data_IF_616054395179
#
_entry.id   IF_616054395179
#
_cell.length_a   1.000
_cell.length_b   1.000
_cell.length_c   1.000
_cell.angle_alpha   90.00
_cell.angle_beta   90.00
_cell.angle_gamma   90.00
#
_symmetry.space_group_name_H-M   'P 1'
#
loop_
_entity.id
_entity.type
_entity.pdbx_description
1 polymer ?
#
# COMPACT_ATOMS: atom_id res chain seq x y z
N UNK A 1 25.75 11.74 14.91
CA UNK A 1 24.77 11.07 14.11
C UNK A 1 24.30 9.67 14.06
N UNK A 2 22.46 9.55 14.12
CA UNK A 2 22.28 8.69 14.24
C UNK A 2 22.24 8.13 12.88
N UNK A 3 22.03 6.59 12.88
CA UNK A 3 22.08 5.44 11.83
C UNK A 3 20.58 5.79 11.18
N UNK A 4 21.17 5.99 9.76
CA UNK A 4 19.91 6.13 9.09
C UNK A 4 19.09 4.32 8.89
N UNK A 5 17.82 5.06 8.97
CA UNK A 5 16.85 3.67 9.29
C UNK A 5 16.67 3.15 7.56
N UNK A 6 16.71 2.04 7.65
CA UNK A 6 16.58 1.11 5.77
C UNK A 6 14.92 0.58 6.06
N UNK A 7 14.21 1.45 5.25
CA UNK A 7 12.58 0.85 4.91
C UNK A 7 12.34 -0.46 4.63
N UNK A 8 11.29 -0.84 4.80
CA UNK A 8 10.93 -2.31 4.33
C UNK A 8 11.11 -2.42 3.17
N UNK A 9 11.18 -1.35 2.22
CA UNK A 9 11.44 -1.59 0.39
C UNK A 9 12.67 -2.32 -0.03
N UNK A 10 13.88 -1.31 1.02
CA UNK A 10 15.51 -1.70 1.19
C UNK A 10 15.63 -2.89 1.68
N UNK A 11 14.86 -2.94 2.65
CA UNK A 11 15.23 -4.41 3.52
C UNK A 11 14.83 -5.55 2.49
N UNK A 12 13.44 -5.94 1.93
CA UNK A 12 13.07 -6.57 0.88
C UNK A 12 13.92 -6.63 -0.73
N UNK A 13 14.61 -5.15 -0.98
CA UNK A 13 15.74 -5.05 -1.91
C UNK A 13 17.24 -5.96 -2.22
N UNK A 14 17.59 -5.97 -0.55
CA UNK A 14 18.44 -6.26 -0.30
C UNK A 14 18.63 -7.99 0.09
N UNK A 15 17.61 -8.45 0.40
CA UNK A 15 17.15 -9.54 0.34
C UNK A 15 16.67 -10.34 -0.61
N UNK A 16 17.06 -10.09 -1.50
CA UNK A 16 16.77 -10.26 -3.32
C UNK A 16 14.84 -10.86 -2.87
N UNK A 17 14.07 -9.69 -2.54
CA UNK A 17 12.61 -10.25 -2.41
C UNK A 17 12.35 -11.58 -1.89
N UNK A 18 13.06 -11.74 -1.07
CA UNK A 18 12.58 -13.15 -0.75
C UNK A 18 11.29 -13.60 0.16
N UNK A 19 10.51 -12.17 1.08
CA UNK A 19 9.47 -12.82 1.24
C UNK A 19 8.01 -12.41 0.00
N UNK A 20 8.21 -12.20 -1.25
CA UNK A 20 7.45 -12.49 -2.43
C UNK A 20 8.06 -13.19 -3.53
N UNK A 21 9.38 -13.86 -3.50
CA UNK A 21 9.65 -14.66 -4.19
C UNK A 21 8.96 -15.68 -4.63
N UNK A 22 8.79 -15.85 -6.13
CA UNK A 22 7.91 -17.37 -6.81
C UNK A 22 6.55 -16.68 -6.80
N UNK A 23 6.43 -15.33 -6.10
CA UNK A 23 4.55 -15.39 -5.78
C UNK A 23 3.73 -14.07 -6.66
N UNK A 24 3.07 -14.58 -7.30
CA UNK A 24 2.35 -13.37 -8.39
C UNK A 24 1.36 -12.35 -7.18
N UNK A 25 2.24 -11.43 -6.82
CA UNK A 25 2.00 -10.07 -6.22
C UNK A 25 1.12 -9.02 -6.47
N UNK A 26 0.25 -8.89 -5.65
CA UNK A 26 -0.60 -7.01 -5.69
C UNK A 26 -0.16 -5.88 -4.87
N UNK A 27 0.36 -4.98 -5.27
CA UNK A 27 0.87 -3.68 -4.94
C UNK A 27 -0.17 -2.59 -4.69
N UNK A 28 -0.04 -2.44 -2.91
CA UNK A 28 -1.06 -1.25 -2.73
C UNK A 28 -0.12 -0.35 -2.20
N UNK A 29 -0.01 0.71 -3.18
CA UNK A 29 1.06 1.84 -3.08
C UNK A 29 0.47 3.48 -3.87
N UNK A 30 1.38 4.38 -3.46
CA UNK A 30 1.29 5.61 -4.23
C UNK A 30 2.34 6.09 -4.61
N UNK A 31 2.38 7.66 -4.73
CA UNK A 31 3.85 7.92 -5.26
C UNK A 31 5.27 7.96 -3.90
N UNK A 32 4.96 8.30 -2.84
CA UNK A 32 5.61 7.72 -1.07
C UNK A 32 6.25 6.49 -1.00
N UNK A 33 5.92 5.27 -1.77
CA UNK A 33 6.68 4.18 -2.06
C UNK A 33 7.57 4.23 -2.75
N UNK A 34 8.98 5.01 -2.71
CA UNK A 34 10.37 4.48 -3.00
C UNK A 34 10.91 4.40 -2.59
N UNK A 35 12.49 4.19 -3.24
CA UNK A 35 13.83 3.88 -2.65
C UNK A 35 14.71 5.09 -2.13
N UNK A 36 15.70 5.59 -2.04
CA UNK A 36 15.97 6.49 -1.27
C UNK A 36 17.00 7.37 -2.64
N UNK A 37 16.80 6.76 -3.89
CA UNK A 37 17.09 7.48 -5.19
C UNK A 37 15.89 7.65 -5.56
N UNK A 38 14.70 7.69 -4.98
CA UNK A 38 13.30 8.30 -5.88
C UNK A 38 12.60 6.86 -6.78
N UNK A 39 13.40 5.93 -6.89
CA UNK A 39 12.71 4.24 -7.90
C UNK A 39 11.70 4.13 -7.49
N UNK A 40 10.18 4.05 -7.95
CA UNK A 40 9.48 3.30 -7.44
C UNK A 40 8.96 2.00 -7.01
N UNK A 41 8.32 1.60 -6.06
CA UNK A 41 8.40 0.23 -5.32
C UNK A 41 7.57 -0.47 -6.58
N UNK A 42 6.92 -0.04 -7.74
CA UNK A 42 6.59 -0.15 -8.50
C UNK A 42 7.38 -0.58 -9.82
N UNK A 43 8.49 0.20 -9.81
CA UNK A 43 9.54 -0.25 -10.88
C UNK A 43 10.32 -1.02 -10.31
N UNK A 44 10.92 -1.08 -9.01
CA UNK A 44 11.51 -2.33 -8.58
C UNK A 44 10.93 -3.34 -8.22
N UNK A 45 9.39 -3.76 -8.19
CA UNK A 45 9.33 -4.99 -7.74
C UNK A 45 8.86 -5.45 -9.25
N UNK A 46 8.17 -4.88 -10.21
CA UNK A 46 8.31 -5.24 -11.59
C UNK A 46 9.62 -5.46 -12.16
N UNK A 47 10.66 -5.24 -11.79
CA UNK A 47 12.09 -5.63 -12.55
C UNK A 47 12.87 -6.71 -12.08
N UNK A 48 12.31 -7.46 -10.57
CA UNK A 48 12.76 -7.83 -10.23
C UNK A 48 12.19 -9.38 -10.68
N UNK A 49 13.31 -10.10 -11.01
CA UNK A 49 13.01 -11.55 -12.07
C UNK A 49 12.33 -12.65 -11.23
N UNK A 50 12.64 -12.54 -9.95
CA UNK A 50 11.57 -13.44 -8.76
C UNK A 50 10.62 -12.68 -8.41
N UNK A 51 9.52 -11.73 -9.10
CA UNK A 51 8.79 -11.99 -8.38
C UNK A 51 7.71 -11.39 -10.01
N UNK A 52 6.39 -11.46 -9.42
CA UNK A 52 5.52 -11.09 -10.76
C UNK A 52 4.27 -10.21 -9.94
N UNK A 53 4.93 -9.45 -10.46
CA UNK A 53 4.09 -7.97 -10.11
C UNK A 53 2.58 -8.24 -10.85
N UNK A 54 1.46 -8.05 -10.89
CA UNK A 54 -0.45 -8.36 -10.98
C UNK A 54 -0.97 -7.49 -11.20
N UNK A 55 -0.91 -6.52 -10.15
CA UNK A 55 -1.70 -5.74 -10.20
C UNK A 55 -1.75 -4.40 -9.39
N UNK A 56 -2.02 -3.37 -9.47
CA UNK A 56 -1.65 -2.44 -8.51
C UNK A 56 -2.81 -1.48 -7.78
N UNK A 57 -3.02 -1.08 -6.89
CA UNK A 57 -4.22 -0.48 -6.07
C UNK A 57 -3.72 0.81 -5.59
N UNK A 58 -4.16 1.80 -6.09
CA UNK A 58 -4.31 2.96 -5.41
C UNK A 58 -5.03 3.64 -4.32
N UNK A 59 -4.55 4.05 -3.58
CA UNK A 59 -5.15 4.97 -1.78
C UNK A 59 -6.14 5.95 -3.13
N UNK A 60 -6.39 6.81 -2.12
CA UNK A 60 -7.27 8.60 -2.44
C UNK A 60 -5.76 8.82 -3.30
N UNK A 61 -6.01 9.32 -4.65
CA UNK A 61 -5.14 9.83 -5.72
C UNK A 61 -4.46 9.45 -6.87
N UNK A 62 -4.50 8.17 -6.47
CA UNK A 62 -4.11 6.81 -7.15
C UNK A 62 -3.18 6.91 -6.81
N UNK A 63 -2.54 5.34 -7.79
CA UNK A 63 -1.35 4.95 -7.83
C UNK A 63 0.13 5.68 -8.40
N UNK A 64 -0.24 6.86 -9.07
CA UNK A 64 1.12 7.63 -9.43
C UNK A 64 0.71 9.55 -9.12
N UNK A 65 -0.75 9.38 -8.71
CA UNK A 65 -0.70 10.82 -8.16
C UNK A 65 -1.59 11.59 -9.26
N UNK A 66 -1.63 11.02 -10.37
CA UNK A 66 -2.61 11.86 -11.42
C UNK A 66 -4.13 11.99 -11.35
N UNK A 67 -4.60 11.32 -10.08
CA UNK A 67 -5.83 11.75 -9.99
C UNK A 67 -6.21 12.79 -8.96
N UNK A 68 -7.13 13.61 -9.71
CA UNK A 68 -7.45 14.79 -8.66
C UNK A 68 -8.16 14.45 -7.14
N UNK A 69 -7.76 14.98 -6.22
CA UNK A 69 -8.20 15.24 -5.19
C UNK A 69 -9.71 14.80 -5.20
N UNK A 70 -10.68 13.90 -4.35
CA UNK A 70 -11.97 14.05 -4.08
C UNK A 70 -12.09 13.29 -5.15
N UNK A 71 -12.01 12.87 -6.27
CA UNK A 71 -12.80 11.91 -7.65
C UNK A 71 -12.26 10.87 -7.44
N UNK A 72 -13.25 9.90 -7.65
CA UNK A 72 -13.22 8.20 -8.28
C UNK A 72 -12.28 8.25 -9.09
N UNK A 73 -11.05 7.52 -8.79
CA UNK A 73 -9.97 6.88 -9.94
C UNK A 73 -10.95 5.43 -10.73
N UNK A 74 -11.93 6.14 -11.60
CA UNK A 74 -12.31 4.57 -12.50
C UNK A 74 -10.81 3.83 -12.63
N UNK A 75 -10.96 2.53 -12.70
CA UNK A 75 -9.55 1.35 -12.43
C UNK A 75 -9.54 1.98 -14.19
N UNK A 76 -8.02 1.18 -14.23
CA UNK A 76 -7.30 1.55 -15.62
C UNK A 76 -6.11 0.46 -15.94
N UNK A 77 -5.28 0.88 -16.81
CA UNK A 77 -3.64 0.19 -16.72
C UNK A 77 -2.44 1.35 -16.95
N UNK A 78 -1.95 0.60 -15.77
CA UNK A 78 -0.63 1.14 -15.63
C UNK A 78 -0.15 1.96 -17.01
N UNK A 79 0.60 2.89 -16.93
CA UNK A 79 1.46 3.53 -18.64
C UNK A 79 2.03 2.55 -18.96
N UNK A 80 3.42 2.73 -17.38
CA UNK A 80 4.52 2.27 -17.80
C UNK A 80 4.74 0.68 -18.16
N UNK A 81 3.59 0.04 -16.86
CA UNK A 81 4.49 -1.46 -16.51
C UNK A 81 2.95 -2.00 -17.64
N UNK A 82 1.83 -1.74 -18.08
CA UNK A 82 0.56 -2.19 -18.48
C UNK A 82 -0.09 -3.52 -17.32
N UNK A 83 -0.46 -2.82 -16.21
CA UNK A 83 -0.74 -3.53 -15.52
C UNK A 83 -2.19 -3.07 -14.88
N UNK A 84 -2.91 -3.55 -14.76
CA UNK A 84 -4.26 -3.50 -14.11
C UNK A 84 -4.02 -2.15 -12.91
N UNK A 85 -4.70 -1.22 -12.89
CA UNK A 85 -4.99 -0.53 -11.94
C UNK A 85 -6.41 -0.56 -11.15
N UNK A 86 -6.48 -1.07 -9.53
CA UNK A 86 -7.88 -0.58 -8.90
C UNK A 86 -7.83 0.81 -7.72
N UNK A 87 -8.61 1.07 -8.25
CA UNK A 87 -9.22 2.44 -6.85
C UNK A 87 -9.68 1.51 -5.52
N UNK A 88 -9.09 1.56 -4.37
CA UNK A 88 -9.64 1.72 -2.97
C UNK A 88 -9.86 3.03 -2.25
N UNK A 89 -10.33 4.00 -2.89
CA UNK A 89 -11.41 4.69 -2.66
C UNK A 89 -12.76 5.29 -3.30
N UNK A 90 -13.44 6.35 -2.29
CA UNK A 90 -15.35 6.01 -2.70
C UNK A 90 -15.47 5.02 -3.05
N UNK A 91 -16.23 4.41 -3.57
CA UNK A 91 -17.54 3.58 -4.00
C UNK A 91 -16.80 2.04 -3.06
N UNK A 92 -15.69 1.68 -3.50
CA UNK A 92 -14.74 0.76 -3.48
C UNK A 92 -13.68 0.98 -2.58
N UNK A 93 -13.55 1.05 -1.41
CA UNK A 93 -12.26 0.81 -0.46
C UNK A 93 -11.74 -0.25 0.46
N UNK A 94 -12.12 -1.18 -0.20
CA UNK A 94 -11.61 -2.70 0.23
C UNK A 94 -11.83 -3.33 -1.15
N UNK A 95 -10.75 -3.92 -1.47
CA UNK A 95 -10.27 -5.13 -2.54
C UNK A 95 -11.00 -5.61 -2.64
N UNK A 96 -11.95 -6.39 -3.90
CA UNK A 96 -12.74 -7.15 -4.08
C UNK A 96 -12.23 -8.42 -4.31
N UNK A 97 -13.23 -9.53 -3.89
CA UNK A 97 -12.58 -10.89 -4.70
C UNK A 97 -12.13 -11.29 -6.24
N UNK A 98 -12.69 -10.18 -7.23
CA UNK A 98 -12.09 -10.45 -8.51
C UNK A 98 -10.99 -9.88 -8.64
N UNK A 99 -10.92 -8.66 -7.90
CA UNK A 99 -9.31 -7.88 -7.90
C UNK A 99 -8.55 -8.60 -7.16
N UNK A 100 -8.71 -9.63 -6.39
CA UNK A 100 -7.81 -10.12 -5.49
C UNK A 100 -7.31 -11.67 -6.61
N UNK A 101 -8.42 -11.68 -7.51
CA UNK A 101 -8.24 -13.36 -7.53
C UNK A 101 -6.80 -13.98 -8.86
N UNK A 102 -6.16 -14.57 -8.18
CA UNK A 102 -5.33 -15.23 -8.98
C UNK A 102 -3.83 -14.55 -8.45
N UNK A 103 -3.85 -13.62 -7.61
CA UNK A 103 -2.62 -13.15 -6.77
C UNK A 103 -2.43 -14.12 -5.81
N UNK A 104 -1.26 -14.15 -5.13
CA UNK A 104 -0.83 -15.03 -4.24
C UNK A 104 -0.39 -14.40 -2.52
N UNK A 105 -0.03 -13.38 -2.89
CA UNK A 105 -0.16 -12.45 -1.81
C UNK A 105 -0.02 -10.91 -2.25
N UNK A 106 -0.49 -10.07 -0.89
CA UNK A 106 -0.84 -8.36 -0.96
C UNK A 106 0.29 -7.78 -1.05
N UNK A 107 1.43 -7.19 -1.76
CA UNK A 107 2.12 -5.97 -0.44
C UNK A 107 1.83 -4.84 -0.78
N UNK A 108 2.17 -3.65 1.04
CA UNK A 108 1.63 -2.95 1.06
C UNK A 108 2.56 -1.65 1.51
N UNK A 109 2.67 -0.62 0.61
CA UNK A 109 4.04 0.57 0.58
C UNK A 109 3.55 1.44 0.32
N UNK A 110 3.46 2.21 1.69
CA UNK A 110 2.94 3.61 1.55
C UNK A 110 3.13 4.41 3.00
N UNK A 111 3.78 5.45 3.04
CA UNK A 111 4.40 6.84 3.68
C UNK A 111 3.19 6.82 4.20
N UNK A 112 2.46 6.47 5.77
CA UNK A 112 2.02 7.39 6.32
C UNK A 112 2.13 8.86 6.96
N UNK A 113 1.60 9.52 8.12
CA UNK A 113 1.83 11.00 9.12
C UNK A 113 1.76 10.37 10.50
N UNK A 114 1.21 9.35 10.46
CA UNK A 114 1.37 9.00 11.87
C UNK A 114 0.05 9.43 13.16
N UNK A 115 -1.35 9.96 12.20
CA UNK A 115 -2.53 10.56 12.75
C UNK A 115 -3.75 9.85 12.28
N UNK A 116 -4.62 9.75 12.81
CA UNK A 116 -5.92 8.68 12.82
C UNK A 116 -6.59 9.35 11.36
N UNK A 117 -6.78 10.71 10.98
CA UNK A 117 -7.88 10.88 10.33
C UNK A 117 -6.95 10.74 8.66
N UNK A 118 -5.55 10.52 8.69
CA UNK A 118 -5.04 10.16 7.36
C UNK A 118 -5.42 8.69 6.79
N UNK A 119 -5.73 8.62 5.79
CA UNK A 119 -6.83 7.77 5.43
C UNK A 119 -6.07 6.20 4.98
N UNK A 120 -4.91 6.36 5.18
CA UNK A 120 -3.88 5.41 4.52
C UNK A 120 -4.07 4.19 4.93
N UNK A 121 -4.01 4.46 6.69
CA UNK A 121 -3.63 3.12 7.57
C UNK A 121 -5.73 2.85 7.62
N UNK A 122 -6.89 3.40 7.22
CA UNK A 122 -7.84 3.00 6.72
C UNK A 122 -7.84 1.95 5.79
N UNK A 123 -7.06 2.41 4.91
CA UNK A 123 -7.08 1.87 3.63
C UNK A 123 -6.56 0.33 4.16
N UNK A 124 -4.91 0.52 4.77
CA UNK A 124 -4.78 -0.70 5.33
C UNK A 124 -5.47 -1.71 5.94
N UNK A 125 -6.35 -1.56 6.91
CA UNK A 125 -7.50 -2.10 7.81
C UNK A 125 -7.97 -2.82 6.76
N UNK A 126 -8.84 -1.67 5.75
CA UNK A 126 -9.57 -2.47 5.07
C UNK A 126 -9.04 -3.80 4.33
N UNK A 127 -7.47 -3.62 3.68
CA UNK A 127 -7.18 -4.49 3.15
C UNK A 127 -6.50 -5.79 3.39
N UNK A 128 -6.19 -5.73 4.67
CA UNK A 128 -6.00 -6.45 6.02
C UNK A 128 -7.08 -7.24 6.52
N UNK A 129 -8.37 -6.53 6.29
CA UNK A 129 -9.70 -7.86 6.93
C UNK A 129 -9.89 -8.40 5.13
N UNK A 130 -9.84 -7.61 3.83
CA UNK A 130 -10.12 -8.41 2.82
C UNK A 130 -8.98 -9.61 2.30
N UNK A 131 -7.63 -9.33 2.68
CA UNK A 131 -6.75 -10.64 3.19
C UNK A 131 -6.93 -11.37 3.86
N UNK A 132 -7.76 -11.48 5.12
CA UNK A 132 -7.60 -12.46 6.02
C UNK A 132 -8.69 -13.07 5.79
N UNK A 133 -9.74 -12.39 5.08
CA UNK A 133 -10.94 -12.95 4.22
C UNK A 133 -10.89 -13.96 3.03
N UNK A 134 -10.11 -13.79 2.89
CA UNK A 134 -9.56 -14.36 1.54
C UNK A 134 -8.29 -15.41 1.81
N UNK A 135 -7.82 -15.30 2.72
CA UNK A 135 -6.20 -16.31 3.11
C UNK A 135 -5.66 -15.98 2.35
N UNK A 136 -5.13 -14.63 1.97
CA UNK A 136 -4.71 -14.27 1.08
C UNK A 136 -3.66 -13.61 2.06
N UNK A 137 -1.89 -14.02 2.21
CA UNK A 137 -0.80 -13.17 2.88
C UNK A 137 -0.64 -11.74 2.19
N UNK A 138 -0.30 -10.93 3.14
CA UNK A 138 0.04 -9.09 3.10
C UNK A 138 1.41 -9.09 3.97
N UNK A 139 2.32 -8.82 2.90
CA UNK A 139 3.16 -7.96 3.77
C UNK A 139 2.92 -6.52 3.24
N UNK A 140 3.65 -5.75 4.68
CA UNK A 140 3.81 -4.40 4.94
C UNK A 140 5.23 -4.19 4.52
N UNK A 141 5.44 -3.92 3.77
CA UNK A 141 6.78 -3.00 3.60
C UNK A 141 6.84 -1.41 5.02
N UNK A 142 7.41 -1.84 6.11
CA UNK A 142 7.14 -0.78 7.04
C UNK A 142 8.01 0.39 6.33
N UNK A 143 7.25 1.65 7.36
CA UNK A 143 8.11 2.86 6.84
C UNK A 143 8.05 3.80 8.38
N UNK A 144 8.98 4.76 8.00
CA UNK A 144 8.93 5.64 9.82
C UNK A 144 7.75 6.41 10.01
N UNK A 145 7.62 6.63 11.25
CA UNK A 145 6.12 7.31 11.76
C UNK A 145 7.07 8.31 11.34
N UNK A 146 7.11 9.51 10.75
CA UNK A 146 7.33 10.73 11.15
C UNK A 146 7.06 11.82 12.10
N UNK A 147 6.54 11.55 12.68
CA UNK A 147 6.04 12.47 14.39
C UNK A 147 6.76 11.78 15.58
N UNK A 148 7.37 11.01 15.24
CA UNK A 148 8.33 9.57 15.97
C UNK A 148 7.24 8.80 16.73
N UNK A 149 7.78 8.09 17.55
CA UNK A 149 7.05 7.32 18.80
C UNK A 149 6.76 7.37 20.07
N UNK A 150 7.01 8.62 20.51
CA UNK A 150 7.00 9.36 21.52
C UNK A 150 6.07 10.02 21.95
N UNK A 151 5.47 10.85 20.70
CA UNK A 151 3.82 11.50 21.04
C UNK A 151 2.88 10.14 20.77
N UNK A 152 1.63 10.24 21.74
CA UNK A 152 0.32 10.05 21.77
C UNK A 152 -0.33 10.62 21.94
N UNK A 153 -1.54 11.38 21.21
CA UNK A 153 -2.25 12.76 21.71
C UNK A 153 -3.57 12.12 21.38
N UNK A 154 -4.71 12.74 22.38
CA UNK A 154 -6.01 12.27 21.49
C UNK A 154 -6.59 11.23 21.91
N UNK A 155 -8.27 11.30 22.32
CA UNK A 155 -8.86 10.52 22.45
C UNK A 155 -8.95 8.81 21.33
N UNK A 156 -9.08 7.78 21.77
CA UNK A 156 -9.86 6.70 21.07
C UNK A 156 -10.94 7.07 20.44
N UNK A 157 -11.55 6.53 19.50
CA UNK A 157 -12.65 6.68 18.70
C UNK A 157 -13.80 5.76 19.69
N UNK A 158 -14.58 6.91 20.14
CA UNK A 158 -15.58 6.32 20.80
C UNK A 158 -16.35 4.90 19.62
N UNK A 159 -17.19 3.89 20.19
CA UNK A 159 -18.68 3.15 19.63
C UNK A 159 -19.66 4.46 19.14
N UNK A 160 -20.29 4.50 17.57
CA UNK A 160 -20.94 5.12 16.89
C UNK A 160 -19.85 6.48 15.93
N UNK A 161 -18.37 6.45 16.55
CA UNK A 161 -17.87 7.88 15.65
C UNK A 161 -16.89 6.98 14.60
N UNK A 162 -16.88 5.32 14.93
CA UNK A 162 -15.83 4.48 13.56
C UNK A 162 -16.37 4.63 11.81
N UNK A 163 -15.12 4.99 11.30
CA UNK A 163 -15.65 5.41 10.35
C UNK A 163 -14.29 5.60 9.54
N UNK A 164 -14.39 5.99 8.11
CA UNK A 164 -13.51 5.80 7.12
C UNK A 164 -11.81 7.34 7.48
N UNK A 165 -12.30 8.02 7.88
CA UNK A 165 -11.53 8.87 8.64
C UNK A 165 -11.37 8.45 10.68
N UNK A 166 -11.02 7.45 11.15
CA UNK A 166 -11.04 7.32 12.36
C UNK A 166 -11.54 5.59 12.95
N UNK A 167 -10.77 4.89 12.13
CA UNK A 167 -10.88 3.06 12.15
C UNK A 167 -10.72 2.92 13.27
#
# INVERSE_FOLDING_TARGET
>A
MGARVQTGLEVLAADNFRAVAGRKIGLVTNPTGVLPDLRSTIEVLAGAPNVQLRALFGPEHGVRGDAPAGKSVSGGRDAQTGLPVYSLYGRTTRPTPEMLRGLDALVFDIQDIGSRSYTFLSTLANVMEACAVHRLPLVVLDRPNPVGLLRVEGSPVEAGFFSFVGK
#
